data_IF_762637295596
#
_entry.id   IF_762637295596
#
_cell.length_a   1.000
_cell.length_b   1.000
_cell.length_c   1.000
_cell.angle_alpha   90.00
_cell.angle_beta   90.00
_cell.angle_gamma   90.00
#
_symmetry.space_group_name_H-M   'P 1'
#
loop_
_entity.id
_entity.type
_entity.pdbx_description
1 polymer ?
#
# COMPACT_ATOMS: atom_id res chain seq x y z
N UNK A 1 -18.33 -4.08 -1.26
CA UNK A 1 -17.24 -4.94 -0.56
C UNK A 1 -16.13 -4.64 -1.61
N UNK A 2 -14.77 -5.10 -1.30
CA UNK A 2 -13.73 -4.82 -2.42
C UNK A 2 -13.93 -5.89 -3.45
N UNK A 3 -12.79 -6.36 -3.72
CA UNK A 3 -12.70 -7.58 -4.69
C UNK A 3 -13.09 -8.86 -4.31
N UNK A 4 -13.59 -9.55 -5.18
CA UNK A 4 -14.26 -11.00 -5.05
C UNK A 4 -13.07 -11.85 -6.52
N UNK A 5 -12.73 -12.95 -6.14
CA UNK A 5 -12.23 -13.55 -6.68
C UNK A 5 -12.53 -15.22 -6.70
N UNK A 6 -13.29 -15.38 -7.55
CA UNK A 6 -13.67 -17.26 -7.49
C UNK A 6 -12.19 -17.95 -7.90
N UNK A 7 -11.16 -17.40 -8.82
CA UNK A 7 -9.88 -18.15 -9.45
C UNK A 7 -8.92 -17.30 -9.61
N UNK A 8 -7.50 -17.51 -9.97
CA UNK A 8 -6.99 -16.65 -10.72
C UNK A 8 -6.22 -15.79 -9.80
N UNK A 9 -5.68 -14.37 -9.88
CA UNK A 9 -4.88 -14.02 -9.56
C UNK A 9 -5.20 -12.55 -9.48
N UNK A 10 -4.62 -12.10 -8.39
CA UNK A 10 -5.04 -10.27 -7.84
C UNK A 10 -4.05 -10.03 -7.30
N UNK A 11 -3.12 -8.96 -7.86
CA UNK A 11 -1.90 -8.40 -8.52
C UNK A 11 -2.26 -7.22 -8.17
N UNK A 12 -1.64 -6.09 -7.11
CA UNK A 12 -1.03 -4.72 -7.73
C UNK A 12 -2.15 -3.88 -7.48
N UNK A 13 -3.03 -4.28 -6.27
CA UNK A 13 -4.18 -3.15 -5.81
C UNK A 13 -3.96 -2.76 -4.60
N UNK A 14 -4.64 -1.83 -4.43
CA UNK A 14 -4.81 -0.81 -2.84
C UNK A 14 -6.72 -1.05 -2.76
N UNK A 15 -6.63 -1.78 -1.64
CA UNK A 15 -8.25 -2.18 -1.33
C UNK A 15 -8.15 -1.37 0.31
N UNK A 16 -8.59 -0.87 0.10
CA UNK A 16 -9.23 0.18 1.20
C UNK A 16 -10.70 0.41 1.56
N UNK A 17 -10.86 0.52 3.10
CA UNK A 17 -12.41 1.63 3.56
C UNK A 17 -13.60 0.49 3.03
N UNK A 18 -13.55 -0.82 2.70
CA UNK A 18 -14.80 -1.14 2.54
C UNK A 18 -15.33 -1.69 3.69
N UNK A 19 -16.78 -1.77 3.75
CA UNK A 19 -17.73 -2.41 4.73
C UNK A 19 -17.79 -3.57 5.01
N UNK A 20 -17.16 -4.82 4.00
CA UNK A 20 -17.11 -5.69 4.34
C UNK A 20 -15.46 -6.30 4.45
N UNK A 21 -15.24 -7.16 3.67
CA UNK A 21 -13.72 -7.97 3.58
C UNK A 21 -12.80 -6.71 2.34
N UNK A 22 -11.57 -6.80 2.31
CA UNK A 22 -10.54 -6.22 1.20
C UNK A 22 -10.97 -7.11 -0.29
N UNK A 23 -10.69 -8.68 0.30
CA UNK A 23 -10.30 -9.68 -1.00
C UNK A 23 -11.07 -11.18 0.03
N UNK A 24 -12.37 -11.01 -0.88
CA UNK A 24 -12.83 -12.04 -0.68
C UNK A 24 -12.43 -13.03 -1.83
N UNK A 25 -12.22 -14.17 -1.29
CA UNK A 25 -11.56 -15.34 -2.03
C UNK A 25 -11.79 -16.90 -2.01
N UNK A 26 -12.44 -17.25 -3.17
CA UNK A 26 -13.18 -18.90 -3.01
C UNK A 26 -12.62 -19.91 -3.26
N UNK A 27 -11.75 -20.23 -4.35
CA UNK A 27 -10.62 -20.96 -4.39
C UNK A 27 -9.66 -20.60 -4.96
N UNK A 28 -8.61 -21.73 -5.77
CA UNK A 28 -7.32 -21.37 -6.23
C UNK A 28 -6.74 -19.89 -6.72
N UNK A 29 -6.48 -19.03 -6.23
CA UNK A 29 -5.90 -17.55 -6.17
C UNK A 29 -4.71 -17.30 -5.83
N UNK A 30 -4.41 -16.65 -6.29
CA UNK A 30 -3.00 -16.24 -5.87
C UNK A 30 -2.79 -14.58 -5.94
N UNK A 31 -2.74 -14.16 -4.64
CA UNK A 31 -2.92 -12.45 -4.08
C UNK A 31 -1.62 -12.19 -4.05
N UNK A 32 -1.43 -11.46 -4.80
CA UNK A 32 0.62 -10.74 -4.84
C UNK A 32 0.40 -9.40 -4.60
N UNK A 33 1.24 -8.83 -4.32
CA UNK A 33 1.74 -7.26 -4.12
C UNK A 33 1.04 -6.14 -3.87
N UNK A 34 -0.58 -6.69 -3.17
CA UNK A 34 -1.63 -5.77 -2.56
C UNK A 34 -1.60 -4.76 -1.78
N UNK A 35 -1.73 -3.70 -1.40
CA UNK A 35 -2.25 -2.80 -0.25
C UNK A 35 -3.48 -3.18 0.35
N UNK A 36 -4.11 -3.42 1.04
CA UNK A 36 -5.30 -4.03 2.01
C UNK A 36 -5.33 -3.29 3.21
N UNK A 37 -6.10 -2.44 3.35
CA UNK A 37 -6.00 -1.14 4.44
C UNK A 37 -7.62 -1.05 4.74
N UNK A 38 -7.59 -0.91 6.32
CA UNK A 38 -8.77 -0.88 6.80
C UNK A 38 -9.98 -0.86 6.68
N UNK A 39 -10.13 -2.45 6.25
CA UNK A 39 -11.55 -2.98 5.51
C UNK A 39 -12.34 -3.44 6.62
N UNK A 40 -13.63 -3.43 7.23
CA UNK A 40 -14.03 -3.48 8.22
C UNK A 40 -13.94 -5.01 8.63
N UNK A 41 -14.38 -5.67 7.76
CA UNK A 41 -14.29 -7.01 8.75
C UNK A 41 -13.13 -8.35 8.59
N UNK A 42 -12.53 -8.26 7.42
CA UNK A 42 -11.09 -8.72 7.20
C UNK A 42 -10.46 -8.36 6.09
N UNK A 43 -8.98 -8.41 5.90
CA UNK A 43 -8.32 -8.05 4.92
C UNK A 43 -8.59 -8.78 3.52
N UNK A 44 -7.73 -10.36 3.58
CA UNK A 44 -8.12 -11.33 3.37
C UNK A 44 -9.05 -12.33 3.80
N UNK A 45 -9.93 -12.63 3.12
CA UNK A 45 -10.72 -14.07 3.63
C UNK A 45 -11.53 -14.91 2.45
N UNK A 46 -12.32 -16.25 3.12
CA UNK A 46 -13.10 -16.89 2.58
C UNK A 46 -14.02 -16.85 2.96
N UNK A 47 -15.71 -17.22 2.15
CA UNK A 47 -16.81 -17.00 2.45
C UNK A 47 -16.99 -18.49 3.58
N UNK A 48 -18.02 -17.78 4.53
CA UNK A 48 -18.27 -18.67 5.73
C UNK A 48 -18.87 -20.17 5.13
N UNK A 49 -19.29 -20.35 4.82
CA UNK A 49 -19.32 -22.05 3.51
C UNK A 49 -18.76 -22.18 2.38
N UNK A 50 -17.08 -22.23 2.34
CA UNK A 50 -16.56 -23.07 1.55
C UNK A 50 -16.01 -23.91 2.30
N UNK A 51 -16.04 -24.83 1.73
CA UNK A 51 -15.67 -26.91 1.73
C UNK A 51 -13.98 -25.84 1.21
N UNK A 52 -13.03 -26.28 2.18
CA UNK A 52 -11.99 -25.68 1.62
C UNK A 52 -11.01 -27.04 1.26
N UNK A 53 -11.98 -27.79 1.03
CA UNK A 53 -11.01 -29.31 1.15
C UNK A 53 -10.51 -29.38 -0.89
N UNK A 54 -8.95 -28.99 -0.47
CA UNK A 54 -8.12 -29.18 -2.30
C UNK A 54 -8.37 -27.40 -2.80
N UNK A 55 -9.13 -27.06 -2.23
CA UNK A 55 -8.66 -25.49 -3.23
C UNK A 55 -7.24 -24.61 -1.76
N UNK A 56 -6.41 -24.03 -2.74
CA UNK A 56 -5.38 -23.73 -1.85
C UNK A 56 -5.36 -22.09 -2.62
N UNK A 57 -4.80 -21.15 -1.36
CA UNK A 57 -5.00 -19.82 -1.66
C UNK A 57 -3.58 -19.38 -1.61
N UNK A 58 -2.81 -18.70 -2.33
CA UNK A 58 -1.37 -18.59 -1.84
C UNK A 58 -1.49 -16.75 -1.65
N UNK A 59 -0.96 -16.31 -1.01
CA UNK A 59 -0.58 -14.96 -0.42
C UNK A 59 0.80 -14.66 -0.90
N UNK A 60 1.33 -13.34 -0.65
CA UNK A 60 2.56 -12.92 -1.65
C UNK A 60 3.01 -12.13 -1.35
N UNK A 61 3.94 -11.29 -0.84
CA UNK A 61 4.70 -9.46 -1.40
C UNK A 61 3.47 -8.52 -0.59
N UNK A 62 2.22 -9.00 0.46
CA UNK A 62 1.52 -8.28 0.32
C UNK A 62 0.68 -7.69 1.54
N UNK A 63 0.55 -6.09 1.62
CA UNK A 63 0.46 -6.02 3.43
C UNK A 63 -1.27 -5.54 3.93
N UNK A 64 -1.24 -6.41 4.22
CA UNK A 64 -2.82 -6.39 5.38
C UNK A 64 -2.63 -5.95 6.76
N UNK A 65 -3.39 -4.51 6.49
CA UNK A 65 -3.07 -3.40 8.29
C UNK A 65 -5.02 -2.99 8.48
N UNK A 66 -4.66 -2.29 9.48
CA UNK A 66 -5.86 -2.08 10.32
C UNK A 66 -5.96 -1.18 10.78
N UNK A 67 -6.03 -0.27 11.57
CA UNK A 67 -6.00 0.85 12.55
C UNK A 67 -6.84 0.04 13.82
N UNK A 68 -7.73 -0.67 13.40
CA UNK A 68 -8.17 -1.25 14.99
C UNK A 68 -8.88 -2.75 14.44
N UNK A 69 -7.77 -3.47 15.09
CA UNK A 69 -8.21 -4.85 14.98
C UNK A 69 -9.05 -5.67 16.21
N UNK A 70 -9.76 -5.39 16.57
CA UNK A 70 -10.84 -5.75 17.25
C UNK A 70 -11.86 -6.39 16.99
N UNK A 71 -12.16 -5.99 15.79
CA UNK A 71 -12.71 -6.30 14.84
C UNK A 71 -12.38 -6.98 13.69
N UNK A 72 -11.39 -6.79 12.93
CA UNK A 72 -10.69 -6.60 12.09
C UNK A 72 -9.77 -8.27 12.07
N UNK A 73 -10.19 -9.09 11.05
CA UNK A 73 -9.23 -10.19 11.06
C UNK A 73 -8.30 -9.58 9.89
N UNK A 74 -6.60 -9.69 10.30
CA UNK A 74 -5.86 -10.17 8.31
C UNK A 74 -6.69 -10.86 7.84
N UNK A 75 -6.10 -11.82 8.05
CA UNK A 75 -6.79 -13.02 7.26
C UNK A 75 -7.88 -13.75 8.00
N UNK A 76 -8.85 -14.36 7.30
CA UNK A 76 -9.89 -15.04 7.78
C UNK A 76 -10.37 -16.38 6.81
N UNK A 77 -10.53 -17.24 7.86
CA UNK A 77 -11.10 -18.67 7.16
C UNK A 77 -9.63 -19.15 6.17
N UNK A 78 -8.12 -19.36 6.70
CA UNK A 78 -7.17 -19.56 6.13
C UNK A 78 -6.69 -20.46 6.99
N UNK A 79 -6.63 -21.78 6.27
CA UNK A 79 -6.02 -23.44 6.70
C UNK A 79 -4.84 -23.40 6.26
N UNK A 80 -4.08 -23.43 6.90
CA UNK A 80 -2.81 -23.74 7.24
C UNK A 80 -1.78 -24.90 6.75
N UNK A 81 -2.57 -25.68 6.93
CA UNK A 81 -2.17 -27.15 5.68
C UNK A 81 -2.41 -26.96 4.05
N UNK A 82 -3.30 -25.81 3.86
CA UNK A 82 -3.60 -25.95 2.27
C UNK A 82 -3.11 -24.65 1.90
N UNK A 83 -3.27 -23.39 2.60
CA UNK A 83 -2.63 -21.92 2.29
C UNK A 83 -1.54 -21.70 2.59
N UNK A 84 -1.10 -20.99 1.83
CA UNK A 84 0.62 -20.48 1.92
C UNK A 84 0.38 -18.95 2.04
N UNK A 85 1.13 -18.69 2.88
CA UNK A 85 1.42 -16.90 3.24
C UNK A 85 3.04 -16.45 3.31
N UNK A 86 3.46 -16.12 2.71
CA UNK A 86 4.57 -15.34 2.57
C UNK A 86 5.25 -14.12 2.26
N UNK A 87 6.50 -13.77 3.05
CA UNK A 87 6.92 -12.09 2.34
C UNK A 87 5.74 -11.18 2.96
N UNK A 88 4.59 -11.15 3.42
CA UNK A 88 3.74 -10.22 3.79
C UNK A 88 4.01 -9.95 5.18
N UNK A 89 3.16 -8.59 4.92
CA UNK A 89 3.28 -8.00 6.22
C UNK A 89 1.80 -7.79 7.13
N UNK A 90 1.11 -8.44 7.38
CA UNK A 90 0.02 -8.34 8.64
C UNK A 90 -0.68 -8.07 9.92
N UNK A 91 -1.48 -7.70 10.01
CA UNK A 91 -2.03 -6.82 11.31
C UNK A 91 -2.10 -8.06 12.05
N UNK A 92 -1.89 -8.36 13.45
CA UNK A 92 -2.05 -9.36 14.11
C UNK A 92 -1.56 -10.88 13.53
N UNK A 93 -0.30 -10.92 13.03
CA UNK A 93 0.09 -12.29 12.39
C UNK A 93 0.93 -12.81 13.43
N UNK A 94 0.50 -14.23 13.44
CA UNK A 94 0.73 -15.13 14.82
C UNK A 94 2.30 -15.76 13.84
N UNK A 95 3.51 -14.94 14.85
CA UNK A 95 4.78 -15.66 14.13
C UNK A 95 5.11 -16.99 14.26
N UNK A 96 4.47 -18.08 14.45
CA UNK A 96 4.26 -19.46 14.82
C UNK A 96 3.89 -19.80 13.40
N UNK A 97 2.80 -19.30 12.50
CA UNK A 97 2.49 -19.54 11.54
C UNK A 97 3.23 -19.82 10.27
N UNK A 98 4.80 -19.05 10.24
CA UNK A 98 5.10 -18.98 8.77
C UNK A 98 6.14 -18.12 8.78
N UNK A 99 7.37 -18.27 7.91
CA UNK A 99 8.73 -17.97 8.13
C UNK A 99 8.07 -16.69 6.66
N UNK A 100 9.22 -15.62 7.24
CA UNK A 100 9.15 -14.58 6.42
C UNK A 100 7.59 -13.49 5.92
N UNK A 101 7.14 -13.35 6.90
CA UNK A 101 5.82 -12.54 7.55
C UNK A 101 5.96 -11.24 8.39
N UNK A 102 5.98 -10.23 8.52
CA UNK A 102 6.49 -9.56 9.48
C UNK A 102 4.51 -9.51 10.34
N UNK A 103 5.17 -9.50 11.26
CA UNK A 103 3.57 -9.01 12.24
C UNK A 103 3.72 -7.46 12.56
N UNK A 104 2.17 -6.82 12.01
CA UNK A 104 2.04 -5.46 12.06
C UNK A 104 1.52 -5.14 13.12
N UNK A 105 2.04 -4.02 14.13
CA UNK A 105 0.98 -3.44 15.24
C UNK A 105 0.03 -2.32 14.60
N UNK A 106 -1.06 -2.19 15.42
CA UNK A 106 -2.27 -1.14 14.93
C UNK A 106 -1.87 -0.10 15.13
N UNK A 107 -2.29 1.17 14.17
CA UNK A 107 -1.64 2.26 14.23
C UNK A 107 -1.39 3.40 15.38
N UNK A 108 -2.12 2.92 16.97
CA UNK A 108 -2.09 3.57 17.96
C UNK A 108 -0.98 3.22 18.59
N UNK A 109 -0.12 1.96 18.64
CA UNK A 109 0.93 1.74 19.07
C UNK A 109 2.24 2.24 18.14
N UNK A 110 2.45 3.24 18.33
CA UNK A 110 4.00 3.94 17.90
C UNK A 110 5.46 3.20 18.04
N UNK A 111 5.15 2.13 18.99
CA UNK A 111 6.47 1.45 19.60
C UNK A 111 6.84 0.19 18.44
N UNK A 112 6.22 -0.29 17.74
CA UNK A 112 6.31 -0.95 16.81
C UNK A 112 6.35 -1.20 15.58
N UNK A 113 6.02 -2.40 14.90
CA UNK A 113 6.40 -2.65 13.57
C UNK A 113 5.11 -2.33 12.55
N UNK A 114 4.42 -0.90 12.50
CA UNK A 114 3.99 -0.23 11.74
C UNK A 114 4.15 -0.32 9.82
N UNK A 115 3.46 -0.41 8.77
CA UNK A 115 3.38 0.10 7.67
C UNK A 115 4.24 1.22 7.10
N UNK A 116 4.57 2.26 8.19
CA UNK A 116 4.59 3.70 7.78
C UNK A 116 4.49 4.18 6.42
N UNK A 117 2.94 4.25 5.87
CA UNK A 117 2.65 4.94 4.94
C UNK A 117 2.82 6.61 5.06
N UNK A 118 2.91 7.37 3.97
CA UNK A 118 2.74 9.00 3.99
C UNK A 118 1.52 8.93 4.58
N UNK A 119 0.70 8.89 4.40
CA UNK A 119 -0.85 9.58 4.58
C UNK A 119 -1.70 8.05 4.71
N UNK A 120 -2.21 7.45 5.62
CA UNK A 120 -3.04 6.45 5.15
C UNK A 120 -4.45 6.67 6.04
N UNK A 121 -5.69 6.05 5.44
CA UNK A 121 -6.57 6.63 5.72
C UNK A 121 -6.81 6.17 7.05
N UNK A 122 -7.36 6.96 8.56
CA UNK A 122 -7.94 6.85 9.35
C UNK A 122 -9.11 6.17 9.62
N UNK A 123 -10.00 6.23 8.89
CA UNK A 123 -11.06 5.28 8.88
C UNK A 123 -11.48 4.07 8.33
N UNK A 124 -12.42 3.49 8.83
CA UNK A 124 -12.45 2.04 9.18
C UNK A 124 -14.05 1.95 8.31
N UNK A 125 -14.21 0.78 6.85
CA UNK A 125 -14.98 0.78 6.39
C UNK A 125 -15.64 2.14 5.34
N UNK A 126 -16.62 1.77 4.80
CA UNK A 126 -16.77 2.77 3.22
C UNK A 126 -17.37 4.52 4.14
N UNK A 127 -16.92 5.36 3.41
CA UNK A 127 -17.00 6.46 3.57
C UNK A 127 -18.51 6.94 3.22
N UNK A 128 -19.35 7.09 4.21
CA UNK A 128 -20.70 7.30 3.70
C UNK A 128 -20.86 9.37 3.22
N UNK A 129 -19.73 10.03 3.29
CA UNK A 129 -20.14 10.95 2.84
C UNK A 129 -18.62 11.37 1.94
N UNK A 130 -18.56 10.66 0.45
CA UNK A 130 -17.11 11.21 -0.67
C UNK A 130 -16.77 12.38 -0.56
N UNK A 131 -17.03 13.20 -0.29
CA UNK A 131 -17.02 14.47 -0.81
C UNK A 131 -15.64 15.39 -0.27
N UNK A 132 -15.13 14.72 1.26
CA UNK A 132 -13.89 15.45 2.11
C UNK A 132 -12.74 14.25 2.55
N UNK A 133 -13.40 12.96 2.53
CA UNK A 133 -12.64 12.10 3.08
C UNK A 133 -11.14 11.16 2.44
N UNK A 134 -11.31 11.07 0.84
CA UNK A 134 -10.28 10.63 0.15
C UNK A 134 -9.06 11.53 -0.23
N UNK A 135 -9.46 13.17 -0.04
CA UNK A 135 -7.71 14.31 -0.63
C UNK A 135 -7.18 14.03 0.80
N UNK A 136 -5.94 13.83 -0.24
CA UNK A 136 -4.63 13.05 0.40
C UNK A 136 -4.37 11.85 1.26
N UNK A 137 -5.17 11.21 0.74
CA UNK A 137 -4.85 9.86 1.17
C UNK A 137 -3.47 9.14 0.39
N UNK A 138 -2.65 8.24 1.01
CA UNK A 138 -1.44 8.27 0.26
C UNK A 138 -0.92 6.66 0.81
N UNK A 139 -0.68 5.76 0.55
CA UNK A 139 0.12 4.51 0.73
C UNK A 139 1.24 4.04 -0.05
N UNK A 140 1.94 5.13 -0.68
CA UNK A 140 3.35 5.32 -0.68
C UNK A 140 4.01 5.22 0.61
N UNK A 141 5.25 4.56 0.30
CA UNK A 141 6.22 4.55 1.93
C UNK A 141 7.16 5.42 1.77
N UNK A 142 6.99 5.34 3.12
CA UNK A 142 8.36 6.66 3.66
C UNK A 142 9.61 5.70 4.08
N UNK A 143 10.76 6.34 4.27
CA UNK A 143 11.78 5.70 4.01
C UNK A 143 12.16 4.87 4.94
N UNK A 144 11.54 5.07 6.61
CA UNK A 144 11.88 4.00 7.38
C UNK A 144 10.69 3.36 7.70
N UNK A 145 9.76 2.61 6.46
CA UNK A 145 8.79 1.24 6.47
C UNK A 145 9.14 0.53 6.72
N UNK A 146 9.09 -0.75 7.60
CA UNK A 146 9.49 -2.09 7.23
C UNK A 146 9.21 -2.93 6.80
N UNK A 147 8.36 -2.53 5.54
CA UNK A 147 8.00 -3.01 4.06
C UNK A 147 8.97 -2.99 3.02
N UNK A 148 9.99 -2.29 3.36
CA UNK A 148 11.14 -2.25 2.41
C UNK A 148 12.32 -3.16 2.32
N UNK A 149 12.06 -3.46 1.23
CA UNK A 149 13.31 -4.28 0.55
C UNK A 149 13.11 -6.11 1.83
N UNK A 150 11.62 -6.47 1.82
CA UNK A 150 11.21 -7.41 2.27
C UNK A 150 10.44 -8.36 1.19
N UNK A 151 9.92 -7.79 0.67
CA UNK A 151 9.30 -8.65 -0.79
C UNK A 151 10.21 -9.53 -1.43
N UNK A 152 9.55 -10.57 -2.09
CA UNK A 152 10.45 -11.60 -2.74
C UNK A 152 10.15 -11.77 -4.22
N UNK A 153 10.70 -11.87 -5.02
CA UNK A 153 10.71 -11.53 -6.87
C UNK A 153 10.39 -12.67 -7.69
N UNK A 154 10.50 -14.04 -7.17
CA UNK A 154 9.92 -15.14 -8.22
C UNK A 154 8.82 -15.27 -8.85
N UNK A 155 7.59 -14.48 -7.83
CA UNK A 155 6.00 -14.37 -8.46
C UNK A 155 6.63 -13.78 -9.96
N UNK A 156 7.29 -12.78 -10.16
CA UNK A 156 7.57 -11.56 -11.20
C UNK A 156 7.69 -12.68 -12.73
N UNK A 157 8.77 -13.76 -12.39
CA UNK A 157 8.98 -14.37 -13.66
C UNK A 157 7.21 -15.70 -13.90
N UNK A 158 6.32 -16.05 -12.73
CA UNK A 158 5.54 -16.55 -13.22
C UNK A 158 4.12 -15.65 -13.86
N UNK A 159 4.02 -14.72 -13.28
CA UNK A 159 3.21 -13.41 -13.50
C UNK A 159 3.53 -13.10 -15.38
N UNK A 160 4.66 -12.70 -15.25
CA UNK A 160 5.40 -12.41 -16.56
C UNK A 160 5.01 -13.64 -17.84
N UNK A 161 5.18 -15.32 -17.30
CA UNK A 161 5.43 -15.95 -18.11
C UNK A 161 3.76 -16.59 -18.48
N UNK A 162 3.14 -16.77 -17.51
CA UNK A 162 1.64 -17.25 -17.86
C UNK A 162 0.71 -16.21 -17.68
N UNK A 163 0.75 -15.42 -17.47
CA UNK A 163 -0.42 -14.38 -17.54
C UNK A 163 0.00 -13.17 -18.32
N UNK A 164 1.01 -12.99 -19.09
CA UNK A 164 1.46 -11.82 -19.77
C UNK A 164 1.63 -10.27 -19.16
N UNK A 165 1.75 -10.78 -17.85
CA UNK A 165 1.41 -9.14 -16.96
C UNK A 165 2.63 -8.51 -17.08
N UNK A 166 2.75 -7.08 -17.53
CA UNK A 166 4.11 -6.61 -17.34
C UNK A 166 4.28 -6.29 -15.52
N UNK A 167 4.84 -6.88 -14.86
CA UNK A 167 5.03 -6.40 -13.09
C UNK A 167 6.38 -5.39 -13.62
N UNK A 168 6.78 -5.02 -14.27
CA UNK A 168 8.25 -3.59 -13.92
C UNK A 168 7.89 -2.82 -13.07
N UNK A 169 6.81 -2.29 -13.43
CA UNK A 169 5.90 -1.23 -12.62
C UNK A 169 4.78 -1.67 -11.53
N UNK A 170 5.17 -0.59 -10.78
CA UNK A 170 4.19 -0.51 -9.52
C UNK A 170 3.04 0.24 -10.23
N UNK A 171 1.76 0.21 -8.66
CA UNK A 171 0.60 0.90 -9.02
C UNK A 171 0.57 2.20 -9.57
N UNK A 172 1.85 3.05 -9.01
CA UNK A 172 1.89 4.31 -9.43
C UNK A 172 2.82 4.52 -10.69
N UNK A 173 3.58 3.04 -11.49
CA UNK A 173 4.21 3.26 -12.59
C UNK A 173 5.20 3.67 -12.35
N UNK A 174 5.95 3.46 -11.05
CA UNK A 174 7.37 3.52 -10.66
C UNK A 174 8.19 2.14 -11.22
N UNK A 175 9.25 2.23 -11.60
CA UNK A 175 10.55 1.09 -11.27
C UNK A 175 9.63 0.06 -9.45
N UNK A 176 9.57 -1.00 -10.08
CA UNK A 176 9.38 -2.20 -8.64
C UNK A 176 10.39 -2.85 -8.73
N UNK A 177 11.53 -2.51 -9.18
CA UNK A 177 12.61 -3.14 -8.79
C UNK A 177 13.77 -1.82 -8.61
N UNK A 178 14.03 -1.84 -7.79
CA UNK A 178 15.07 -0.45 -6.65
C UNK A 178 16.19 -1.09 -6.31
N UNK A 179 17.37 -0.66 -7.00
CA UNK A 179 19.08 -1.08 -6.33
C UNK A 179 18.54 -2.79 -5.80
N UNK A 180 17.79 -3.59 -6.44
CA UNK A 180 18.56 -4.83 -6.64
C UNK A 180 17.19 -5.74 -5.57
N UNK A 181 15.93 -4.31 -5.23
CA UNK A 181 15.16 -4.72 -3.73
C UNK A 181 13.56 -4.82 -4.42
N UNK A 182 12.76 -5.35 -3.58
CA UNK A 182 11.39 -5.20 -3.84
C UNK A 182 11.02 -4.87 -2.39
N UNK A 183 9.92 -4.13 -2.32
CA UNK A 183 9.24 -3.84 -1.18
C UNK A 183 7.56 -4.82 -1.01
N UNK A 184 7.06 -4.86 -0.17
CA UNK A 184 5.95 -5.55 0.14
C UNK A 184 4.94 -4.21 -0.27
N UNK A 185 4.06 -4.59 -0.66
CA UNK A 185 2.22 -4.25 -1.23
C UNK A 185 2.48 -3.90 -2.51
N UNK A 186 1.37 -2.61 -2.91
CA UNK A 186 1.48 -2.66 -4.15
C UNK A 186 2.09 -1.22 -4.85
N UNK A 187 3.08 -0.37 -4.09
CA UNK A 187 4.17 0.42 -3.97
C UNK A 187 5.83 -0.21 -3.67
N UNK A 188 6.13 0.61 -4.72
CA UNK A 188 7.76 0.15 -4.63
C UNK A 188 8.30 1.45 -3.83
N UNK A 189 8.90 1.63 -2.99
CA UNK A 189 9.53 2.88 -2.14
C UNK A 189 10.62 3.52 -3.05
N UNK A 190 10.35 4.70 -3.86
CA UNK A 190 12.18 5.34 -4.82
C UNK A 190 12.06 6.19 -3.87
N UNK A 191 14.12 5.83 -3.41
CA UNK A 191 14.84 6.50 -3.08
C UNK A 191 15.13 7.93 -3.62
N UNK A 192 15.34 9.10 -3.39
CA UNK A 192 15.02 10.12 -4.14
C UNK A 192 16.86 10.51 -3.93
N UNK A 193 17.19 10.73 -5.13
CA UNK A 193 18.67 10.91 -5.19
C UNK A 193 18.29 12.88 -4.92
N UNK A 194 19.41 13.30 -4.33
CA UNK A 194 19.88 14.77 -4.13
C UNK A 194 19.22 15.63 -3.24
N UNK A 195 19.08 16.75 -3.38
CA UNK A 195 18.89 17.63 -1.93
C UNK A 195 16.72 17.65 -2.62
N UNK A 196 16.45 17.15 -2.10
CA UNK A 196 15.09 17.22 -2.18
C UNK A 196 14.42 18.88 -1.14
N UNK A 197 14.57 20.03 -1.92
CA UNK A 197 13.86 20.85 -1.67
C UNK A 197 12.69 21.87 -2.27
N UNK A 198 11.93 22.06 -1.77
CA UNK A 198 10.63 22.69 -2.01
C UNK A 198 10.98 24.33 -1.33
N UNK A 199 10.44 25.19 -2.66
CA UNK A 199 10.37 26.48 -2.04
C UNK A 199 9.11 26.89 -2.02
N UNK A 200 8.82 27.62 -0.63
CA UNK A 200 7.16 27.50 -0.47
C UNK A 200 7.42 29.16 -0.35
N UNK A 201 6.31 29.75 -0.62
CA UNK A 201 6.71 31.42 -0.37
C UNK A 201 5.19 31.98 -0.81
N UNK A 202 4.68 33.18 0.11
CA UNK A 202 3.41 33.99 -0.36
C UNK A 202 3.38 34.32 -1.66
N UNK A 203 2.69 34.54 -2.51
CA UNK A 203 2.91 35.17 -3.18
C UNK A 203 2.39 36.80 -3.93
N UNK A 204 3.06 38.05 -4.26
CA UNK A 204 2.74 38.91 -4.39
C UNK A 204 1.48 39.10 -5.45
N UNK A 205 0.65 40.24 -5.00
CA UNK A 205 -0.42 40.32 -5.83
C UNK A 205 -0.26 40.91 -7.55
N UNK A 206 1.11 40.90 -7.65
CA UNK A 206 1.90 41.70 -8.84
C UNK A 206 2.49 40.94 -9.49
N UNK A 207 2.82 39.60 -8.96
CA UNK A 207 3.37 38.41 -9.61
C UNK A 207 3.13 37.98 -11.03
N UNK A 208 3.71 38.37 -11.84
CA UNK A 208 3.69 37.75 -12.99
C UNK A 208 3.38 36.34 -13.59
N UNK A 209 1.63 36.38 -13.73
CA UNK A 209 1.64 34.78 -14.55
C UNK A 209 2.28 33.76 -14.72
N UNK A 210 2.64 32.64 -14.53
CA UNK A 210 3.19 31.45 -15.36
C UNK A 210 3.69 31.26 -16.31
N UNK A 211 3.96 30.97 -17.26
CA UNK A 211 4.35 30.59 -18.88
C UNK A 211 2.86 29.28 -18.78
N UNK A 212 1.91 29.38 -20.12
CA UNK A 212 1.69 28.10 -20.28
C UNK A 212 2.36 26.58 -20.48
N UNK A 213 1.68 25.79 -19.15
CA UNK A 213 2.49 24.46 -19.00
C UNK A 213 3.22 24.67 -18.11
N UNK A 214 3.54 25.79 -17.45
CA UNK A 214 4.18 25.45 -16.00
C UNK A 214 3.81 25.39 -14.89
N UNK A 215 3.58 24.71 -13.66
CA UNK A 215 2.86 24.66 -12.77
C UNK A 215 3.76 25.02 -11.19
N UNK A 216 3.08 25.24 -10.33
CA UNK A 216 3.77 25.58 -9.21
C UNK A 216 4.49 23.96 -8.43
N UNK A 217 5.36 23.70 -8.50
CA UNK A 217 6.02 22.40 -8.54
C UNK A 217 6.90 22.89 -7.39
N UNK A 218 7.30 23.93 -6.78
CA UNK A 218 8.31 24.21 -5.69
C UNK A 218 10.00 23.76 -5.66
N UNK A 219 9.75 23.35 -7.45
CA UNK A 219 11.12 23.18 -7.64
C UNK A 219 12.48 24.31 -7.73
N UNK A 220 11.94 25.68 -8.22
CA UNK A 220 12.63 26.52 -7.95
C UNK A 220 11.76 28.03 -7.20
N UNK A 221 12.56 28.98 -6.95
CA UNK A 221 11.67 30.07 -5.94
C UNK A 221 10.53 30.53 -6.71
N UNK A 222 10.88 30.89 -8.12
CA UNK A 222 9.82 30.95 -8.88
C UNK A 222 8.67 30.38 -9.35
N UNK A 223 8.88 28.99 -9.29
CA UNK A 223 8.22 27.79 -9.08
C UNK A 223 7.88 27.85 -7.91
N UNK A 224 7.95 28.26 -7.07
CA UNK A 224 7.49 28.21 -5.32
C UNK A 224 5.99 27.39 -5.01
N UNK A 225 5.62 26.84 -4.44
CA UNK A 225 4.30 26.44 -3.44
C UNK A 225 3.94 27.57 -2.71
N UNK A 226 2.62 27.60 -2.57
CA UNK A 226 2.17 28.44 -1.84
C UNK A 226 1.44 28.39 -0.31
N UNK A 227 2.15 26.94 -0.52
CA UNK A 227 1.11 25.92 0.80
C UNK A 227 2.13 25.03 1.37
N UNK A 228 2.78 25.83 3.04
CA UNK A 228 3.36 24.39 3.65
C UNK A 228 2.74 23.52 3.55
N UNK A 229 1.89 23.00 3.79
CA UNK A 229 1.50 21.68 3.53
C UNK A 229 1.63 21.13 2.75
N UNK A 230 1.11 21.40 1.59
CA UNK A 230 1.52 21.50 0.05
C UNK A 230 2.91 21.17 -0.35
N UNK A 231 3.54 21.52 0.44
CA UNK A 231 5.36 20.99 0.00
C UNK A 231 5.69 19.98 1.04
N UNK A 232 5.14 20.07 2.20
CA UNK A 232 5.55 18.87 3.02
C UNK A 232 4.96 17.47 2.41
N UNK A 233 3.57 17.70 1.57
CA UNK A 233 2.90 16.40 1.46
C UNK A 233 3.86 15.82 -0.15
N UNK A 234 4.06 17.01 -0.93
CA UNK A 234 4.87 17.11 -1.70
C UNK A 234 6.30 15.82 -1.87
N UNK A 235 6.70 16.51 -0.83
CA UNK A 235 8.26 16.22 -0.38
C UNK A 235 8.07 14.68 0.51
N UNK A 236 7.31 14.43 1.38
CA UNK A 236 6.33 13.08 1.11
C UNK A 236 6.27 12.19 0.34
N UNK A 237 5.57 12.85 -0.64
CA UNK A 237 5.19 11.63 -1.96
C UNK A 237 6.37 11.51 -2.49
N UNK A 238 7.23 12.36 -2.96
CA UNK A 238 8.88 12.22 -3.50
C UNK A 238 9.58 11.55 -2.44
N UNK A 239 9.26 10.51 -1.25
CA UNK A 239 9.96 10.18 -0.30
C UNK A 239 11.15 10.73 0.42
N UNK A 240 11.25 12.40 0.36
CA UNK A 240 12.92 13.25 0.46
C UNK A 240 12.66 13.16 1.83
N UNK A 241 13.70 13.42 2.57
CA UNK A 241 14.53 13.56 3.93
C UNK A 241 14.55 15.27 3.25
N UNK A 242 13.80 15.86 3.31
CA UNK A 242 14.35 17.12 3.17
C UNK A 242 13.22 18.22 4.59
N UNK A 243 14.36 19.51 4.62
CA UNK A 243 13.14 20.21 5.29
C UNK A 243 12.79 21.32 4.48
N UNK A 244 11.89 22.38 5.02
CA UNK A 244 10.51 23.11 4.83
C UNK A 244 11.49 24.46 4.63
#
# INVERSE_FOLDING_TARGET
GGIYSEAGVVFDNVVYNNNGGGICVYDETSIVNNTIVNNQLYGIGRPADTDVAGSSISVSNSVIWSINPLNHAGLKGFDALVDRVSNCAIVDWDETKGNDNISLLPYNDHTGSVPNFINPTTQIGAILEPVYADLGVSFLLRQNSVLLSKAEGSWMTTLNTYYGTDVSYDIAGKPRIVSKTLDIGAYQYQPVSGRNILYVRQLSPDEPPLADGEVRDGSTWRLAVQDVQMAIDQLYARNAVGGV
#
